data_IF_649862992377
#
_entry.id   IF_649862992377
#
_cell.length_a   1.000
_cell.length_b   1.000
_cell.length_c   1.000
_cell.angle_alpha   90.00
_cell.angle_beta   90.00
_cell.angle_gamma   90.00
#
_symmetry.space_group_name_H-M   'P 1'
#
loop_
_entity.id
_entity.type
_entity.pdbx_description
1 polymer ?
#
# COMPACT_ATOMS: atom_id res chain seq x y z
N UNK A 1 22.54 63.66 -31.23
CA UNK A 1 22.82 62.29 -31.16
C UNK A 1 23.26 62.53 -29.71
N UNK A 2 22.19 61.44 -28.75
CA UNK A 2 22.81 61.04 -28.14
C UNK A 2 21.11 60.40 -27.01
N UNK A 3 19.99 60.31 -27.65
CA UNK A 3 18.68 60.11 -26.67
C UNK A 3 18.21 58.70 -27.40
N UNK A 4 19.05 57.93 -28.48
CA UNK A 4 18.05 57.19 -28.87
C UNK A 4 18.85 55.56 -28.28
N UNK A 5 20.17 55.96 -27.94
CA UNK A 5 20.81 54.54 -26.87
C UNK A 5 20.32 53.98 -25.40
N UNK A 6 19.08 54.94 -24.73
CA UNK A 6 19.21 54.57 -23.69
C UNK A 6 18.07 53.82 -23.70
N UNK A 7 17.27 53.25 -24.50
CA UNK A 7 15.59 52.39 -24.43
C UNK A 7 15.72 51.18 -25.06
N UNK A 8 16.91 50.70 -25.38
CA UNK A 8 17.45 49.32 -25.69
C UNK A 8 17.75 48.49 -24.48
N UNK A 9 17.96 48.79 -23.48
CA UNK A 9 18.87 48.25 -22.54
C UNK A 9 17.61 47.86 -21.12
N UNK A 10 16.01 48.17 -21.30
CA UNK A 10 15.39 47.65 -19.94
C UNK A 10 14.41 46.81 -20.32
N UNK A 11 14.51 46.05 -21.31
CA UNK A 11 14.01 44.99 -21.81
C UNK A 11 13.98 43.67 -21.86
N UNK A 12 15.24 43.23 -21.19
CA UNK A 12 16.02 41.84 -21.50
C UNK A 12 16.16 41.56 -19.71
N UNK A 13 15.34 41.72 -19.00
CA UNK A 13 15.73 41.48 -17.50
C UNK A 13 13.92 41.36 -17.02
N UNK A 14 13.52 39.96 -16.99
CA UNK A 14 11.63 39.56 -16.42
C UNK A 14 11.40 37.92 -16.60
N UNK A 15 12.19 37.53 -17.31
CA UNK A 15 11.65 36.05 -17.87
C UNK A 15 12.01 35.18 -17.05
N UNK A 16 12.64 35.00 -15.60
CA UNK A 16 12.50 33.91 -15.03
C UNK A 16 11.36 33.75 -14.21
N UNK A 17 10.36 32.84 -15.63
CA UNK A 17 9.08 32.04 -14.70
C UNK A 17 9.80 31.12 -14.08
N UNK A 18 9.74 30.75 -13.26
CA UNK A 18 10.40 29.59 -12.05
C UNK A 18 9.43 28.62 -11.90
N UNK A 19 10.39 27.46 -13.25
CA UNK A 19 9.51 26.22 -13.14
C UNK A 19 9.57 25.79 -11.66
N UNK A 20 8.18 25.89 -11.32
CA UNK A 20 8.26 24.97 -9.97
C UNK A 20 8.66 23.49 -10.58
N UNK A 21 8.94 22.52 -9.86
CA UNK A 21 9.45 21.36 -10.16
C UNK A 21 8.10 20.84 -9.54
N UNK A 22 6.94 20.60 -9.62
CA UNK A 22 5.62 19.49 -8.82
C UNK A 22 6.79 18.52 -8.95
N UNK A 23 7.58 17.97 -7.78
CA UNK A 23 7.83 16.46 -7.65
C UNK A 23 6.20 15.70 -7.11
N UNK A 24 5.77 14.91 -8.68
CA UNK A 24 5.06 13.98 -8.58
C UNK A 24 5.65 12.87 -7.53
N UNK A 25 5.17 12.59 -6.17
CA UNK A 25 5.42 11.47 -5.32
C UNK A 25 4.55 10.19 -6.44
N UNK A 26 5.88 10.17 -7.25
CA UNK A 26 6.07 8.52 -7.95
C UNK A 26 6.01 7.66 -7.06
N UNK A 27 5.23 7.13 -6.63
CA UNK A 27 5.10 5.81 -5.30
C UNK A 27 5.09 4.53 -6.84
N UNK A 28 6.24 4.12 -6.70
CA UNK A 28 7.12 3.04 -7.76
C UNK A 28 6.23 1.52 -7.16
N UNK A 29 5.44 0.80 -8.25
CA UNK A 29 5.07 -0.64 -7.12
C UNK A 29 6.07 -1.43 -6.57
N UNK A 30 7.31 -1.55 -6.77
CA UNK A 30 7.89 -2.32 -5.89
C UNK A 30 8.30 -1.65 -4.52
N UNK A 31 8.42 -0.15 -4.58
CA UNK A 31 8.22 0.33 -3.30
C UNK A 31 6.86 0.33 -2.77
N UNK A 32 6.12 0.25 -2.99
CA UNK A 32 4.64 -0.70 -2.20
C UNK A 32 4.27 -2.23 -1.98
N UNK A 33 4.93 -3.01 -2.68
CA UNK A 33 5.50 -4.52 -3.02
C UNK A 33 6.11 -4.72 -1.76
N UNK A 34 7.77 -3.82 -1.86
CA UNK A 34 8.30 -4.17 -0.13
C UNK A 34 7.53 -3.43 1.19
N UNK A 35 7.00 -2.59 1.32
CA UNK A 35 6.03 -1.88 2.24
C UNK A 35 5.41 -3.47 2.63
N UNK A 36 3.92 -3.26 1.68
CA UNK A 36 3.35 -4.21 1.88
C UNK A 36 3.95 -5.74 2.39
N UNK A 37 4.94 -5.88 2.29
CA UNK A 37 5.99 -7.34 3.03
C UNK A 37 6.07 -7.30 3.89
N UNK A 38 6.63 -5.90 4.10
CA UNK A 38 7.02 -5.10 5.52
C UNK A 38 5.89 -5.51 6.54
N UNK A 39 5.00 -5.03 6.24
CA UNK A 39 3.45 -5.10 7.01
C UNK A 39 3.04 -6.52 7.50
N UNK A 40 2.99 -7.02 6.68
CA UNK A 40 2.61 -8.54 6.12
C UNK A 40 3.76 -9.24 7.38
N UNK A 41 4.75 -9.16 7.45
CA UNK A 41 5.86 -9.50 8.28
C UNK A 41 6.04 -9.52 9.62
N UNK A 42 5.54 -7.94 9.65
CA UNK A 42 5.40 -7.86 10.96
C UNK A 42 4.04 -7.35 11.89
N UNK A 43 3.07 -8.29 11.24
CA UNK A 43 2.04 -7.79 11.66
C UNK A 43 0.84 -9.02 11.08
N UNK A 44 0.89 -10.01 10.33
CA UNK A 44 0.41 -10.59 9.83
C UNK A 44 0.86 -11.91 10.05
N UNK A 45 2.17 -12.51 9.46
CA UNK A 45 2.22 -13.77 9.55
C UNK A 45 2.63 -14.50 10.65
N UNK A 46 2.25 -14.29 12.09
CA UNK A 46 2.23 -14.68 12.90
C UNK A 46 1.31 -15.47 13.26
N UNK A 47 -0.44 -15.32 12.54
CA UNK A 47 -1.31 -15.74 12.27
C UNK A 47 -1.23 -16.67 11.00
N UNK A 48 -1.23 -16.07 10.10
CA UNK A 48 -1.04 -15.93 8.74
C UNK A 48 -0.48 -16.81 7.78
N UNK A 49 0.93 -16.96 9.00
CA UNK A 49 2.06 -17.75 8.11
C UNK A 49 2.86 -17.17 7.33
N UNK A 50 4.21 -17.13 6.70
CA UNK A 50 4.89 -16.81 6.01
C UNK A 50 4.34 -17.34 4.51
N UNK A 51 3.91 -18.00 4.40
CA UNK A 51 3.33 -18.54 2.84
C UNK A 51 1.73 -18.24 2.55
N UNK A 52 0.81 -17.44 3.82
CA UNK A 52 -0.49 -17.10 4.06
C UNK A 52 -1.12 -17.97 4.31
N UNK A 53 -0.83 -19.49 4.55
CA UNK A 53 -1.31 -20.99 4.32
C UNK A 53 -1.90 -21.08 5.59
N UNK A 54 -2.03 -20.21 6.41
CA UNK A 54 -2.47 -20.01 8.14
C UNK A 54 -1.82 -21.38 8.83
N UNK A 55 -1.05 -21.66 8.38
CA UNK A 55 -0.26 -22.73 9.14
C UNK A 55 0.90 -22.80 10.09
N UNK A 56 0.29 -21.77 11.37
CA UNK A 56 1.07 -21.35 12.59
C UNK A 56 0.90 -21.41 13.42
N UNK A 57 1.85 -21.80 14.93
CA UNK A 57 1.91 -22.47 16.11
C UNK A 57 0.17 -21.41 16.95
N UNK A 58 0.62 -19.88 16.39
CA UNK A 58 -0.94 -18.84 17.00
C UNK A 58 -2.12 -19.43 15.96
N UNK A 59 -2.13 -19.91 15.00
CA UNK A 59 -3.33 -20.41 14.51
C UNK A 59 -3.81 -21.48 15.00
N UNK A 60 -3.19 -22.68 15.48
CA UNK A 60 -3.87 -23.93 16.02
C UNK A 60 -4.56 -23.66 17.57
N UNK A 61 -4.01 -22.47 18.21
CA UNK A 61 -5.06 -22.09 19.07
C UNK A 61 -6.47 -21.23 18.69
N UNK A 62 -6.59 -20.33 17.63
CA UNK A 62 -7.41 -20.25 17.17
C UNK A 62 -8.98 -21.07 16.42
N UNK A 63 -10.03 -20.31 16.58
CA UNK A 63 -11.47 -21.05 15.89
C UNK A 63 -12.37 -19.55 15.92
N UNK A 64 -12.38 -19.30 14.94
CA UNK A 64 -12.40 -19.83 13.42
C UNK A 64 -10.58 -19.32 13.30
N UNK A 65 -10.02 -20.70 12.77
CA UNK A 65 -8.42 -20.25 11.72
C UNK A 65 -8.58 -19.55 11.21
N UNK A 66 -7.40 -18.86 11.06
CA UNK A 66 -6.87 -17.56 10.12
C UNK A 66 -6.82 -18.04 9.07
N UNK A 67 -7.41 -17.44 7.85
CA UNK A 67 -7.90 -17.40 6.63
C UNK A 67 -6.58 -17.92 5.71
N UNK A 68 -6.78 -19.32 5.00
CA UNK A 68 -5.75 -19.77 3.81
C UNK A 68 -5.69 -19.13 2.78
N UNK A 69 -4.69 -18.52 2.61
CA UNK A 69 -4.90 -17.71 1.44
C UNK A 69 -4.51 -18.58 -0.29
N UNK A 70 -3.71 -19.00 -0.18
CA UNK A 70 -3.23 -20.24 -0.93
C UNK A 70 -4.34 -20.93 -1.92
N UNK A 71 -5.37 -20.77 -1.07
CA UNK A 71 -6.74 -22.00 -1.59
C UNK A 71 -7.36 -21.13 -2.83
N UNK A 72 -7.71 -21.84 -4.02
CA UNK A 72 -8.58 -21.40 -5.22
C UNK A 72 -9.81 -20.76 -4.31
N UNK A 73 -10.81 -21.57 -3.80
CA UNK A 73 -11.68 -20.98 -2.77
C UNK A 73 -11.36 -19.42 -2.09
N UNK A 74 -10.55 -18.89 -1.47
CA UNK A 74 -9.62 -17.97 -1.45
C UNK A 74 -9.59 -16.60 -2.40
N UNK A 75 -8.65 -17.18 -3.31
CA UNK A 75 -8.75 -16.68 -4.48
C UNK A 75 -9.92 -16.20 -5.21
N UNK A 76 -11.44 -16.62 -4.63
CA UNK A 76 -12.84 -15.96 -5.47
C UNK A 76 -13.11 -15.46 -4.65
N UNK A 77 -13.37 -15.54 -3.25
CA UNK A 77 -13.78 -14.48 -2.63
C UNK A 77 -12.93 -13.67 -1.95
N UNK A 78 -11.76 -13.32 -1.73
CA UNK A 78 -10.94 -12.33 -1.43
C UNK A 78 -10.77 -11.40 -2.23
N UNK A 79 -11.96 -10.86 -2.79
CA UNK A 79 -12.07 -9.34 -3.65
C UNK A 79 -10.61 -8.38 -2.72
N UNK A 80 -10.40 -7.37 -3.46
CA UNK A 80 -9.85 -6.12 -2.85
C UNK A 80 -10.39 -5.59 -1.53
N UNK A 81 -11.87 -5.13 -1.92
CA UNK A 81 -12.59 -4.26 -1.27
C UNK A 81 -13.13 -5.46 -0.10
N UNK A 82 -13.20 -6.73 -0.04
CA UNK A 82 -13.15 -7.34 0.94
C UNK A 82 -12.17 -7.36 1.99
N UNK A 83 -11.07 -7.89 1.73
CA UNK A 83 -9.58 -7.78 2.60
C UNK A 83 -9.49 -6.38 3.18
N UNK A 84 -9.41 -5.27 2.51
CA UNK A 84 -8.96 -3.89 2.64
C UNK A 84 -10.33 -3.85 4.23
N UNK A 85 -11.65 -4.28 4.13
CA UNK A 85 -12.48 -3.78 5.09
C UNK A 85 -12.16 -4.76 6.22
N UNK A 86 -11.63 -6.31 5.84
CA UNK A 86 -11.39 -7.27 7.06
C UNK A 86 -10.17 -6.71 7.78
N UNK A 87 -9.57 -5.88 7.10
CA UNK A 87 -7.83 -5.58 7.80
C UNK A 87 -8.65 -4.06 8.64
N UNK A 88 -9.40 -3.36 7.78
CA UNK A 88 -9.63 -2.14 8.70
C UNK A 88 -10.67 -2.54 9.89
N UNK A 89 -11.42 -3.15 9.86
CA UNK A 89 -12.69 -3.34 10.63
C UNK A 89 -12.60 -4.50 11.79
N UNK A 90 -11.49 -5.05 11.30
CA UNK A 90 -11.37 -6.58 11.91
C UNK A 90 -12.43 -7.79 11.22
N UNK A 91 -12.74 -8.65 12.26
CA UNK A 91 -13.83 -9.71 11.71
C UNK A 91 -14.15 -10.17 13.37
N UNK A 92 -15.57 -9.63 13.53
CA UNK A 92 -16.39 -10.06 14.67
C UNK A 92 -16.54 -11.41 15.16
N UNK A 93 -16.05 -11.81 16.03
CA UNK A 93 -16.44 -13.00 16.20
C UNK A 93 -15.01 -13.84 16.12
N UNK A 94 -13.87 -13.52 15.29
CA UNK A 94 -12.64 -13.98 15.12
C UNK A 94 -11.44 -13.64 16.11
N UNK A 95 -10.57 -13.67 16.13
CA UNK A 95 -8.86 -12.68 16.23
C UNK A 95 -8.55 -12.15 15.34
N UNK A 96 -8.93 -12.16 14.49
CA UNK A 96 -8.86 -10.47 13.56
C UNK A 96 -9.21 -9.21 14.45
N UNK A 97 -8.36 -8.74 14.85
CA UNK A 97 -8.53 -7.73 15.80
C UNK A 97 -8.53 -6.18 13.99
N UNK A 98 -9.46 -5.13 14.43
CA UNK A 98 -9.12 -4.18 13.58
C UNK A 98 -7.58 -3.44 13.46
N UNK A 99 -7.03 -2.81 11.77
CA UNK A 99 -5.97 -2.05 12.20
C UNK A 99 -6.25 -0.80 11.69
N UNK A 100 -7.42 -0.39 11.74
CA UNK A 100 -7.58 1.08 10.96
C UNK A 100 -6.64 1.96 12.05
N UNK A 101 -6.60 1.83 12.96
CA UNK A 101 -6.13 2.91 14.31
C UNK A 101 -4.53 2.58 14.38
N UNK A 102 -3.83 1.53 13.78
CA UNK A 102 -2.37 1.02 13.71
C UNK A 102 -1.79 1.01 12.23
N UNK A 103 -2.68 1.35 11.34
CA UNK A 103 -2.44 1.21 10.00
C UNK A 103 -2.89 2.44 9.25
N UNK A 104 -2.19 3.49 8.72
CA UNK A 104 -2.93 3.68 7.36
C UNK A 104 -3.64 3.66 6.52
N UNK A 105 -4.56 4.13 5.94
CA UNK A 105 -5.02 3.37 4.66
C UNK A 105 -4.27 3.31 3.50
N UNK A 106 -3.24 3.95 3.26
CA UNK A 106 -2.14 3.40 2.32
C UNK A 106 -1.12 2.12 2.85
N UNK A 107 -1.02 2.27 3.80
CA UNK A 107 -0.43 0.78 4.69
C UNK A 107 -1.76 -0.30 4.04
N UNK A 108 -2.43 -0.07 4.42
CA UNK A 108 -3.53 -1.44 4.72
C UNK A 108 -4.19 -1.61 2.87
N UNK A 109 -4.03 -0.44 1.96
CA UNK A 109 -4.12 -0.93 0.49
C UNK A 109 -2.31 -1.35 0.00
N UNK A 110 -1.10 -1.24 0.57
CA UNK A 110 -0.13 -1.95 0.25
C UNK A 110 -0.33 -3.25 0.61
N UNK A 111 -0.69 -3.20 1.58
CA UNK A 111 -0.22 -5.10 2.39
C UNK A 111 -1.25 -6.11 2.13
N UNK A 112 -2.74 -5.34 1.41
CA UNK A 112 -3.65 -6.11 0.65
C UNK A 112 -2.76 -6.09 -0.90
N UNK A 113 -2.16 -5.20 -1.09
CA UNK A 113 -1.81 -6.02 -2.58
C UNK A 113 -0.43 -7.08 -2.43
N UNK A 114 0.40 -7.04 -1.60
CA UNK A 114 1.30 -8.08 -1.30
C UNK A 114 0.53 -9.19 -1.21
N UNK A 115 -0.37 -9.42 -0.06
CA UNK A 115 -1.21 -10.70 0.30
C UNK A 115 -1.81 -11.00 -0.87
N UNK A 116 -2.35 -10.47 -2.17
CA UNK A 116 -2.90 -10.65 -3.31
C UNK A 116 -1.92 -10.97 -4.25
N UNK A 117 -0.88 -10.49 -4.73
CA UNK A 117 0.15 -9.98 -6.19
C UNK A 117 0.84 -11.79 -5.58
N UNK A 118 1.88 -11.60 -3.98
CA UNK A 118 2.32 -12.79 -3.82
C UNK A 118 1.92 -13.98 -3.04
N UNK A 119 1.01 -13.72 -2.21
CA UNK A 119 0.69 -14.84 -1.94
C UNK A 119 -0.22 -15.75 -2.32
N UNK A 120 -1.37 -14.98 -3.32
CA UNK A 120 -2.46 -15.94 -3.56
C UNK A 120 -1.79 -15.91 -5.26
N UNK A 121 -0.82 -15.07 -5.73
CA UNK A 121 -0.70 -14.81 -7.34
C UNK A 121 -2.04 -14.68 -8.15
N UNK A 122 -2.17 -13.32 -7.72
CA UNK A 122 -3.12 -13.05 -8.17
C UNK A 122 -2.82 -11.62 -9.00
N UNK A 123 -3.07 -11.00 -10.64
CA UNK A 123 -3.04 -9.73 -10.81
C UNK A 123 -3.75 -8.85 -10.40
N UNK A 124 -3.01 -7.11 -10.51
CA UNK A 124 -3.74 -5.88 -10.36
C UNK A 124 -4.87 -5.95 -11.35
#
# INVERSE_FOLDING_TARGET
MNSVRKIFLRAVGLLLLGSGLIAANHHSPTTDLELGKKIYHDRCKACHGDRGDGQTFAANALNPPPKNFTTMTSRKELTRKRMTRSITQGRPGTAMMPWKDVLSPNEIRVVVSYVRMTLMGLEE
#
